data_IF_354453687835
#
_entry.id   IF_354453687835
#
_cell.length_a   1.000
_cell.length_b   1.000
_cell.length_c   1.000
_cell.angle_alpha   90.00
_cell.angle_beta   90.00
_cell.angle_gamma   90.00
#
_symmetry.space_group_name_H-M   'P 1'
#
loop_
_entity.id
_entity.type
_entity.pdbx_description
1 polymer ?
#
# COMPACT_ATOMS: atom_id res chain seq x y z
N UNK A 1 5.91 9.01 6.70
CA UNK A 1 6.79 8.02 7.41
C UNK A 1 5.73 6.96 8.45
N UNK A 2 4.81 7.57 8.48
CA UNK A 2 3.75 6.33 9.02
C UNK A 2 2.79 5.40 8.31
N UNK A 3 2.50 5.70 6.93
CA UNK A 3 1.85 4.00 6.48
C UNK A 3 3.23 3.15 6.10
N UNK A 4 4.32 3.38 6.50
CA UNK A 4 5.80 2.44 5.94
C UNK A 4 5.38 1.70 7.49
N UNK A 5 5.13 2.16 8.82
CA UNK A 5 5.11 1.91 9.84
C UNK A 5 3.56 1.18 10.18
N UNK A 6 2.79 1.38 9.24
CA UNK A 6 1.66 0.31 9.46
C UNK A 6 1.66 -0.68 8.09
N UNK A 7 2.61 -0.72 7.30
CA UNK A 7 2.94 -1.85 6.51
C UNK A 7 3.60 -2.76 7.05
N UNK A 8 4.49 -2.07 7.78
CA UNK A 8 6.18 -3.28 8.51
C UNK A 8 4.96 -4.20 9.61
N UNK A 9 3.66 -4.42 9.75
CA UNK A 9 2.71 -5.05 10.90
C UNK A 9 2.73 -6.80 10.15
N UNK A 10 2.31 -6.44 8.47
CA UNK A 10 2.11 -7.43 8.06
C UNK A 10 3.15 -8.29 7.42
N UNK A 11 4.59 -7.73 7.41
CA UNK A 11 5.83 -8.50 7.49
C UNK A 11 6.02 -10.19 8.34
N UNK A 12 6.67 -10.87 7.90
CA UNK A 12 6.07 -12.59 8.26
C UNK A 12 7.21 -12.40 9.25
N UNK A 13 8.33 -11.87 9.01
CA UNK A 13 9.62 -11.96 9.86
C UNK A 13 9.32 -11.79 11.46
N UNK A 14 10.47 -12.89 11.72
CA UNK A 14 10.19 -13.17 13.32
C UNK A 14 9.01 -13.79 13.71
N UNK A 15 8.06 -14.63 13.09
CA UNK A 15 6.75 -15.13 13.38
C UNK A 15 5.72 -13.71 13.13
N UNK A 16 5.61 -12.69 12.66
CA UNK A 16 4.88 -12.03 12.89
C UNK A 16 5.44 -11.19 14.02
N UNK A 17 6.29 -10.78 14.79
CA UNK A 17 6.68 -10.61 15.80
C UNK A 17 5.83 -8.63 16.11
N UNK A 18 6.02 -8.22 15.03
CA UNK A 18 5.38 -6.52 14.59
C UNK A 18 4.17 -6.62 14.32
N UNK A 19 3.32 -7.78 14.26
CA UNK A 19 1.70 -7.64 14.00
C UNK A 19 0.86 -6.85 15.00
N UNK A 20 -0.03 -6.60 14.25
CA UNK A 20 -0.91 -5.70 15.58
C UNK A 20 -2.48 -4.90 14.27
N UNK A 21 -3.29 -5.63 15.16
CA UNK A 21 -4.44 -5.48 14.36
C UNK A 21 -4.63 -4.15 13.95
N UNK A 22 -4.58 -3.29 15.21
CA UNK A 22 -5.20 -1.93 15.78
C UNK A 22 -4.64 -1.52 14.25
N UNK A 23 -3.56 -1.62 13.67
CA UNK A 23 -2.67 -0.50 13.15
C UNK A 23 -3.17 -1.11 11.52
N UNK A 24 -3.35 -2.63 11.37
CA UNK A 24 -3.61 -2.88 10.57
C UNK A 24 -5.07 -2.37 9.88
N UNK A 25 -5.90 -2.12 10.47
CA UNK A 25 -7.36 -1.71 10.86
C UNK A 25 -7.35 -0.30 10.18
N UNK A 26 -6.47 0.64 11.04
CA UNK A 26 -5.85 2.12 10.83
C UNK A 26 -5.61 1.81 9.72
N UNK A 27 -4.66 0.83 8.95
CA UNK A 27 -4.27 1.05 7.03
C UNK A 27 -5.98 0.63 5.76
N UNK A 28 -6.60 0.00 6.92
CA UNK A 28 -7.49 -0.19 5.89
C UNK A 28 -8.24 1.52 6.12
N UNK A 29 -8.57 1.73 7.04
CA UNK A 29 -9.17 2.78 7.10
C UNK A 29 -8.74 4.44 5.96
N UNK A 30 -7.36 4.01 6.10
CA UNK A 30 -6.92 5.14 5.01
C UNK A 30 -7.30 5.14 3.26
N UNK A 31 -7.87 3.81 2.80
CA UNK A 31 -8.31 3.10 2.17
C UNK A 31 -10.35 2.86 2.00
N UNK A 32 -10.93 3.97 1.99
CA UNK A 32 -12.22 3.35 2.03
C UNK A 32 -12.95 3.40 0.68
N UNK A 33 -12.10 3.10 -0.30
CA UNK A 33 -12.42 2.74 -1.68
C UNK A 33 -12.07 1.09 -1.74
N UNK A 34 -11.26 0.44 -0.99
CA UNK A 34 -10.88 -0.89 -1.07
C UNK A 34 -11.08 -1.09 0.04
N UNK A 35 -11.96 -0.90 1.17
CA UNK A 35 -12.11 -1.39 2.51
C UNK A 35 -13.88 0.00 2.92
N UNK A 36 -14.79 -0.81 2.92
CA UNK A 36 -16.10 -0.17 3.26
C UNK A 36 -16.37 -0.49 5.17
N UNK A 37 -16.95 0.51 5.60
CA UNK A 37 -17.01 0.37 7.26
C UNK A 37 -17.46 -0.77 7.40
N UNK A 38 -18.22 -1.77 6.91
CA UNK A 38 -18.52 -2.84 7.01
C UNK A 38 -17.39 -4.09 6.97
N UNK A 39 -16.94 -3.60 6.22
CA UNK A 39 -15.46 -4.71 5.55
C UNK A 39 -14.32 -4.51 6.96
N UNK A 40 -14.54 -3.18 7.06
CA UNK A 40 -13.07 -3.36 8.83
C UNK A 40 -13.33 -3.75 9.64
N UNK A 41 -14.92 -4.14 9.72
CA UNK A 41 -15.23 -4.81 11.27
C UNK A 41 -14.94 -6.37 11.04
N UNK A 42 -15.54 -6.75 9.88
CA UNK A 42 -15.09 -8.59 8.82
C UNK A 42 -13.60 -8.75 9.52
N UNK A 43 -12.96 -7.46 8.79
CA UNK A 43 -11.50 -7.70 8.84
C UNK A 43 -10.62 -8.24 10.19
N UNK A 44 -11.30 -7.03 11.16
CA UNK A 44 -11.04 -7.40 12.75
C UNK A 44 -11.22 -8.88 12.81
N UNK A 45 -12.11 -9.45 12.95
CA UNK A 45 -12.23 -10.86 13.12
C UNK A 45 -11.41 -11.81 11.89
N UNK A 46 -10.84 -11.40 10.84
CA UNK A 46 -10.14 -12.11 10.21
C UNK A 46 -8.86 -12.08 10.05
N UNK A 47 -9.02 -10.66 10.79
CA UNK A 47 -7.05 -10.86 11.13
C UNK A 47 -6.25 -11.55 12.49
N UNK A 48 -7.47 -11.63 13.32
CA UNK A 48 -7.38 -12.46 14.73
C UNK A 48 -7.11 -14.14 14.07
N UNK A 49 -8.00 -14.78 13.50
CA UNK A 49 -7.52 -15.78 12.85
C UNK A 49 -6.98 -16.23 11.84
N UNK A 50 -6.61 -15.63 11.09
CA UNK A 50 -5.33 -15.24 10.34
C UNK A 50 -4.31 -15.24 10.87
N UNK A 51 -3.49 -14.71 11.76
CA UNK A 51 -2.48 -14.75 12.76
C UNK A 51 -2.29 -16.05 13.29
N UNK A 52 -3.62 -16.60 13.87
CA UNK A 52 -3.53 -18.10 14.08
C UNK A 52 -3.32 -18.97 13.61
N UNK A 53 -3.63 -19.03 12.18
CA UNK A 53 -3.68 -20.00 11.41
C UNK A 53 -2.03 -20.16 10.45
N UNK A 54 -1.85 -18.71 10.43
CA UNK A 54 -0.22 -18.91 9.81
C UNK A 54 0.89 -18.89 10.51
N UNK A 55 0.72 -18.41 11.86
CA UNK A 55 1.42 -18.94 12.53
C UNK A 55 1.66 -20.21 12.85
N UNK A 56 0.84 -21.25 12.89
CA UNK A 56 0.88 -22.52 12.98
C UNK A 56 1.60 -23.71 11.74
N UNK A 57 1.27 -22.83 10.69
CA UNK A 57 0.97 -23.46 9.60
C UNK A 57 2.82 -23.11 8.94
N UNK A 58 3.43 -24.76 8.69
CA UNK A 58 4.66 -24.83 8.33
C UNK A 58 5.43 -24.40 7.08
N UNK A 59 4.22 -24.08 6.27
CA UNK A 59 3.92 -23.91 4.41
C UNK A 59 4.50 -22.47 4.96
N UNK A 60 4.19 -21.44 5.83
CA UNK A 60 4.91 -20.35 6.17
C UNK A 60 6.08 -19.91 6.95
N UNK A 61 6.44 -21.11 7.42
CA UNK A 61 8.13 -20.18 8.97
C UNK A 61 9.24 -20.02 8.47
N UNK A 62 9.26 -20.26 6.55
CA UNK A 62 10.85 -19.93 6.52
C UNK A 62 10.45 -18.33 5.15
N UNK A 63 9.14 -17.77 5.33
CA UNK A 63 9.00 -16.74 4.54
C UNK A 63 9.65 -15.34 4.67
N UNK A 64 10.35 -15.06 4.46
CA UNK A 64 11.32 -13.31 4.95
C UNK A 64 10.46 -11.93 4.29
N UNK A 65 9.92 -12.28 2.93
CA UNK A 65 9.66 -10.83 2.39
C UNK A 65 8.23 -11.50 2.30
N UNK A 66 7.80 -10.49 1.76
CA UNK A 66 6.18 -9.85 1.91
C UNK A 66 5.61 -10.69 0.45
N UNK A 67 6.27 -10.54 -0.69
CA UNK A 67 5.97 -10.94 -1.67
C UNK A 67 5.97 -12.98 -2.08
N UNK A 68 7.05 -13.34 -1.24
CA UNK A 68 6.90 -14.64 -1.43
C UNK A 68 5.56 -15.00 -0.11
N UNK A 69 5.42 -13.87 0.77
CA UNK A 69 4.37 -14.56 1.56
C UNK A 69 3.07 -14.26 0.77
N UNK A 70 2.72 -13.41 -0.15
CA UNK A 70 1.77 -13.38 -0.67
C UNK A 70 1.75 -14.63 -2.10
N UNK A 71 2.76 -15.00 -2.56
CA UNK A 71 3.04 -16.19 -3.44
C UNK A 71 2.39 -17.16 -2.86
N UNK A 72 2.52 -17.59 -1.18
CA UNK A 72 2.38 -18.88 -0.83
C UNK A 72 0.61 -18.97 -0.43
N UNK A 73 0.16 -17.90 0.15
CA UNK A 73 -1.09 -17.43 0.02
C UNK A 73 -1.86 -17.74 -0.30
N UNK A 74 -1.16 -17.70 -2.33
CA UNK A 74 -2.16 -18.01 -3.30
C UNK A 74 -2.01 -19.69 -3.49
N UNK A 75 -0.72 -20.23 -3.41
CA UNK A 75 -0.59 -21.33 -3.51
C UNK A 75 -1.55 -22.25 -2.75
N UNK A 76 -1.36 -21.80 -1.37
CA UNK A 76 -2.20 -22.53 -0.15
C UNK A 76 -3.63 -22.28 -0.41
N UNK A 77 -4.63 -21.45 -1.01
CA UNK A 77 -5.84 -20.90 -1.52
C UNK A 77 -6.15 -19.93 0.04
N UNK A 78 -5.18 -19.68 0.91
CA UNK A 78 -5.68 -18.60 1.51
C UNK A 78 -6.05 -17.45 1.70
N UNK A 79 -5.94 -16.92 0.16
CA UNK A 79 -5.93 -15.70 -0.47
C UNK A 79 -7.52 -15.64 -0.40
N UNK A 80 -8.30 -16.94 -0.46
CA UNK A 80 -9.79 -17.10 -0.96
C UNK A 80 -10.32 -17.29 0.90
N UNK A 81 -9.92 -17.98 1.45
CA UNK A 81 -9.84 -17.59 3.07
C UNK A 81 -9.95 -16.09 3.44
N UNK A 82 -9.61 -15.59 3.51
CA UNK A 82 -8.73 -14.36 3.95
C UNK A 82 -8.68 -13.04 3.13
N UNK A 83 -9.73 -12.93 2.35
CA UNK A 83 -9.57 -12.26 1.32
C UNK A 83 -9.68 -10.29 1.87
N UNK A 84 -10.13 -10.03 2.86
CA UNK A 84 -9.81 -8.76 3.00
C UNK A 84 -8.00 -8.47 3.84
N UNK A 85 -7.81 -9.88 4.61
CA UNK A 85 -6.12 -9.72 4.63
C UNK A 85 -5.26 -9.81 3.36
N UNK A 86 -5.38 -10.53 2.50
CA UNK A 86 -4.98 -10.45 1.80
C UNK A 86 -4.99 -9.44 0.34
N UNK A 87 -6.40 -8.55 0.78
CA UNK A 87 -6.09 -7.04 -0.02
C UNK A 87 -5.04 -6.40 1.09
N UNK A 88 -4.89 -6.34 1.95
CA UNK A 88 -3.79 -5.76 2.79
C UNK A 88 -2.76 -5.80 2.56
N UNK A 89 -2.30 -7.20 2.03
CA UNK A 89 -1.18 -7.70 1.56
C UNK A 89 -0.89 -6.67 0.44
N UNK A 90 -1.66 -7.17 -0.94
CA UNK A 90 -1.54 -6.47 -1.88
C UNK A 90 -1.51 -5.21 -2.15
N UNK A 91 -2.23 -4.20 -1.24
CA UNK A 91 -1.88 -3.07 -1.11
C UNK A 91 -0.40 -2.32 -0.29
N UNK A 92 0.14 -3.37 0.51
CA UNK A 92 1.31 -3.36 1.43
C UNK A 92 2.45 -3.45 0.05
N UNK A 93 1.88 -4.46 -1.07
CA UNK A 93 3.20 -4.80 -2.44
C UNK A 93 3.42 -3.31 -2.77
N UNK A 94 1.85 -2.60 -3.36
CA UNK A 94 1.33 -1.73 -4.39
C UNK A 94 2.20 -0.55 -3.98
N UNK A 95 2.28 -0.13 -2.22
CA UNK A 95 2.30 1.00 -1.58
C UNK A 95 3.78 1.44 -1.74
N UNK A 96 4.67 0.52 -1.96
CA UNK A 96 6.35 0.99 -1.95
C UNK A 96 6.50 1.20 -3.65
N UNK A 97 5.71 1.00 -4.53
CA UNK A 97 5.94 1.40 -5.87
C UNK A 97 5.24 2.74 -6.45
N UNK A 98 3.95 3.02 -5.43
CA UNK A 98 3.72 4.35 -5.32
C UNK A 98 4.23 5.72 -4.83
N UNK A 99 4.68 5.26 -3.63
CA UNK A 99 5.33 5.91 -3.00
C UNK A 99 6.85 6.08 -3.71
N UNK A 100 7.65 5.40 -4.71
CA UNK A 100 8.51 5.54 -5.62
C UNK A 100 8.24 6.22 -6.91
N UNK A 101 7.13 6.18 -7.32
CA UNK A 101 6.53 7.07 -7.73
C UNK A 101 6.01 8.45 -7.78
N UNK A 102 5.55 8.75 -6.65
CA UNK A 102 5.05 9.96 -5.98
C UNK A 102 6.28 10.99 -5.59
N UNK A 103 7.60 10.07 -5.28
CA UNK A 103 8.63 11.01 -5.09
C UNK A 103 9.45 11.65 -6.26
N UNK A 104 9.35 10.32 -7.41
CA UNK A 104 9.92 10.85 -8.69
C UNK A 104 8.84 11.95 -9.18
N UNK A 105 7.57 11.91 -9.08
CA UNK A 105 6.99 12.98 -9.63
C UNK A 105 7.32 14.43 -9.02
N UNK A 106 7.53 14.55 -7.95
CA UNK A 106 7.50 15.64 -7.12
C UNK A 106 9.21 16.05 -7.39
N UNK A 107 10.14 15.48 -7.54
CA UNK A 107 11.52 15.84 -8.22
C UNK A 107 11.13 16.43 -9.27
N UNK A 108 10.96 15.63 -10.62
CA UNK A 108 10.72 16.21 -11.74
C UNK A 108 10.13 17.53 -11.99
N UNK A 109 8.86 17.75 -10.84
CA UNK A 109 8.26 18.81 -10.84
C UNK A 109 9.14 20.05 -10.09
N UNK A 110 9.90 19.97 -9.01
CA UNK A 110 10.77 20.66 -8.38
C UNK A 110 11.62 21.15 -9.54
N UNK A 111 12.33 20.73 -10.40
CA UNK A 111 13.11 21.18 -11.13
C UNK A 111 12.70 22.00 -12.37
N UNK A 112 11.17 21.75 -12.65
CA UNK A 112 10.55 22.50 -13.57
C UNK A 112 10.57 23.61 -13.02
N UNK A 113 9.55 23.97 -11.75
CA UNK A 113 9.44 24.92 -10.61
C UNK A 113 10.53 25.55 -10.68
N UNK A 114 11.80 25.06 -10.26
CA UNK A 114 13.16 26.01 -10.38
C UNK A 114 13.76 26.33 -11.50
N UNK A 115 13.22 25.32 -12.85
CA UNK A 115 13.48 26.39 -14.13
C UNK A 115 12.95 27.63 -14.38
N UNK A 116 11.26 27.45 -14.02
CA UNK A 116 10.23 28.76 -14.42
C UNK A 116 10.76 29.83 -13.04
N UNK A 117 10.94 29.22 -11.73
CA UNK A 117 11.04 30.59 -11.17
C UNK A 117 12.46 31.23 -11.36
N UNK A 118 13.55 30.48 -12.04
CA UNK A 118 14.87 31.19 -12.62
C UNK A 118 14.10 32.37 -13.84
N UNK A 119 12.80 32.34 -14.56
CA UNK A 119 12.33 33.04 -15.59
C UNK A 119 11.38 33.83 -14.97
N UNK A 120 10.79 34.38 -14.08
CA UNK A 120 9.44 34.50 -13.50
C UNK A 120 9.55 34.98 -12.55
N UNK A 121 8.64 35.94 -11.70
CA UNK A 121 8.79 36.66 -10.19
C UNK A 121 7.78 35.93 -9.42
N UNK A 122 8.43 35.95 -8.30
CA UNK A 122 7.90 34.79 -7.29
C UNK A 122 5.96 35.14 -6.74
N UNK A 123 5.68 35.69 -6.92
CA UNK A 123 4.17 36.45 -6.19
C UNK A 123 3.08 36.03 -6.67
N UNK A 124 3.24 35.91 -7.93
CA UNK A 124 1.60 35.47 -8.37
C UNK A 124 1.12 34.14 -8.50
N UNK A 125 2.21 33.51 -8.76
CA UNK A 125 2.19 31.77 -9.31
C UNK A 125 1.83 30.68 -8.42
N UNK A 126 2.04 30.89 -6.83
CA UNK A 126 1.96 30.15 -5.87
C UNK A 126 0.90 29.15 -5.64
N UNK A 127 0.05 30.23 -5.41
CA UNK A 127 -1.25 29.48 -5.51
C UNK A 127 -1.91 28.64 -6.31
N UNK A 128 -2.07 29.03 -7.51
CA UNK A 128 -2.93 28.33 -8.64
C UNK A 128 -1.94 26.75 -9.04
N UNK A 129 -0.71 26.95 -8.78
CA UNK A 129 0.24 26.39 -9.08
C UNK A 129 0.08 24.83 -8.27
N UNK A 130 0.18 25.34 -7.15
CA UNK A 130 -0.22 24.02 -6.13
C UNK A 130 -1.41 23.14 -6.21
N UNK A 131 -2.18 24.13 -6.79
CA UNK A 131 -3.93 23.11 -6.73
C UNK A 131 -3.75 22.10 -8.09
N UNK A 132 -2.98 22.97 -9.06
CA UNK A 132 -2.74 21.87 -10.32
C UNK A 132 -1.99 21.09 -10.44
N UNK A 133 -1.10 21.17 -9.30
CA UNK A 133 0.19 19.98 -8.89
C UNK A 133 -0.80 19.10 -7.90
N UNK A 134 -1.48 19.32 -7.06
CA UNK A 134 -1.78 18.91 -5.98
C UNK A 134 -3.06 17.65 -6.87
N UNK A 135 -3.52 18.25 -8.14
CA UNK A 135 -4.89 17.78 -9.28
C UNK A 135 -4.03 16.60 -9.75
N UNK A 136 -3.05 16.88 -10.30
CA UNK A 136 -2.22 15.95 -11.40
C UNK A 136 -0.87 14.88 -10.57
N UNK A 137 -1.45 15.24 -9.19
CA UNK A 137 -0.30 13.88 -8.49
C UNK A 137 -1.56 13.37 -8.03
N UNK A 138 -2.79 13.49 -7.97
CA UNK A 138 -3.46 12.77 -7.16
C UNK A 138 -4.32 11.73 -8.64
N UNK A 139 -4.16 12.36 -9.71
CA UNK A 139 -4.58 11.65 -10.69
C UNK A 139 -3.24 10.55 -11.12
N UNK A 140 -2.18 10.86 -11.34
CA UNK A 140 -1.10 10.04 -11.13
C UNK A 140 -1.01 8.78 -10.24
N UNK A 141 -1.56 8.90 -8.92
CA UNK A 141 -1.16 8.10 -7.99
C UNK A 141 -2.86 6.69 -8.35
N UNK A 142 -4.22 7.96 -9.03
CA UNK A 142 -5.14 6.61 -8.79
C UNK A 142 -4.25 5.75 -10.55
N UNK A 143 -3.72 6.37 -11.32
CA UNK A 143 -3.36 5.57 -12.35
C UNK A 143 -2.74 4.78 -12.06
N UNK A 144 -1.28 5.05 -11.39
CA UNK A 144 0.21 4.31 -10.42
C UNK A 144 -0.77 3.04 -9.81
N UNK A 145 -1.94 3.29 -9.07
CA UNK A 145 -2.63 2.23 -8.66
C UNK A 145 -2.82 0.94 -9.05
N UNK A 146 -3.77 1.68 -10.27
CA UNK A 146 -4.78 0.88 -11.53
C UNK A 146 -3.90 0.11 -11.95
N UNK A 147 -2.82 0.49 -12.25
CA UNK A 147 -1.82 -0.27 -13.21
C UNK A 147 -0.79 -1.41 -12.64
N UNK A 148 -0.81 -0.83 -10.87
CA UNK A 148 0.23 -1.88 -10.17
C UNK A 148 -0.49 -3.03 -9.64
N UNK A 149 -2.31 -2.89 -9.42
CA UNK A 149 -3.02 -3.80 -9.23
C UNK A 149 -2.67 -4.46 -10.67
N UNK A 150 -3.23 -4.05 -11.85
CA UNK A 150 -3.42 -4.62 -13.16
C UNK A 150 -2.22 -6.01 -13.11
N UNK A 151 -0.69 -5.00 -12.93
CA UNK A 151 0.73 -5.90 -12.68
C UNK A 151 1.02 -7.11 -11.58
N UNK A 152 0.66 -6.75 -10.22
CA UNK A 152 0.25 -7.74 -9.49
C UNK A 152 -0.24 -8.88 -9.89
N UNK A 153 -1.30 -8.25 -10.15
CA UNK A 153 -2.05 -9.57 -10.48
C UNK A 153 -2.26 -10.47 -11.95
N UNK A 154 -0.89 -10.02 -12.50
CA UNK A 154 -0.43 -10.56 -13.78
C UNK A 154 0.85 -11.38 -13.39
N UNK A 155 0.88 -11.02 -12.29
CA UNK A 155 2.39 -11.87 -11.50
C UNK A 155 1.90 -13.24 -10.81
N UNK A 156 1.13 -12.87 -9.97
CA UNK A 156 0.56 -14.01 -9.48
C UNK A 156 -0.77 -14.90 -9.73
N UNK A 157 -0.64 -14.97 -11.06
CA UNK A 157 -1.82 -15.89 -11.60
C UNK A 157 -0.96 -16.72 -13.17
#
# INVERSE_FOLDING_TARGET
MELLLLVSCLYPRDSFSKFNIHKLLCLAELYPEDFSVTECMMLEDQLATFIYDVRHDDDFANIGDLGGFAIKMVDTSKCTIFPLVYCLIELALVLPVMTASVERAFSAMNIVKTNLRNKMGDEWMNNNMIVYIKKEVFATIDNVFKKCKLVVFSYLL
#
